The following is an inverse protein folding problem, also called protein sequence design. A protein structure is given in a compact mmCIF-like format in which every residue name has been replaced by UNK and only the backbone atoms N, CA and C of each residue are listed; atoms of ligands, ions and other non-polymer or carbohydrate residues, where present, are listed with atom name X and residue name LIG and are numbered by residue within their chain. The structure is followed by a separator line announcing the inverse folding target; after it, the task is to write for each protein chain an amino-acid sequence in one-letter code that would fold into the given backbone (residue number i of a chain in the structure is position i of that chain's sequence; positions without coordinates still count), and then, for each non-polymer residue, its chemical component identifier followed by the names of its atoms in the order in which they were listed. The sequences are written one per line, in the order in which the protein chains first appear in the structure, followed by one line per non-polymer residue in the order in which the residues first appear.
data_IF_752605197800
#
_entry.id   IF_752605197800
#
_cell.length_a   1.000
_cell.length_b   1.000
_cell.length_c   1.000
_cell.angle_alpha   90.00
_cell.angle_beta   90.00
_cell.angle_gamma   90.00
#
_symmetry.space_group_name_H-M   'P 1'
#
loop_
_entity.id
_entity.type
_entity.pdbx_description
1 polymer ?
#
# COMPACT_ATOMS: atom_id res chain seq x y z
N UNK A 1 -19.78 17.34 -8.78
CA UNK A 1 -19.87 16.95 -10.04
C UNK A 1 -18.28 17.21 -10.72
N UNK A 2 -17.30 18.02 -9.83
CA UNK A 2 -15.91 18.08 -9.88
C UNK A 2 -15.06 16.50 -9.12
N UNK A 3 -15.59 15.93 -7.89
CA UNK A 3 -15.30 14.84 -7.10
C UNK A 3 -15.24 13.87 -8.32
N UNK A 4 -16.48 13.30 -8.39
CA UNK A 4 -16.81 11.83 -9.53
C UNK A 4 -15.80 12.03 -10.57
N UNK A 5 -16.02 13.60 -11.36
CA UNK A 5 -14.96 13.73 -12.56
C UNK A 5 -13.47 13.42 -12.26
N UNK A 6 -13.30 13.78 -10.48
CA UNK A 6 -11.39 13.15 -9.70
C UNK A 6 -11.53 12.28 -10.13
N UNK A 7 -12.62 11.34 -9.45
CA UNK A 7 -12.22 9.54 -9.38
C UNK A 7 -12.24 9.10 -10.80
N UNK A 8 -12.85 9.11 -11.40
CA UNK A 8 -13.27 8.03 -12.62
C UNK A 8 -11.30 9.11 -13.80
N UNK A 9 -10.87 9.97 -13.26
CA UNK A 9 -9.77 10.11 -13.86
C UNK A 9 -8.48 9.21 -13.22
N UNK A 10 -8.82 9.02 -12.09
CA UNK A 10 -8.02 8.22 -10.83
C UNK A 10 -7.69 6.64 -11.56
N UNK A 11 -9.47 6.47 -11.54
CA UNK A 11 -9.73 4.86 -11.99
C UNK A 11 -9.37 4.40 -13.21
N UNK A 12 -9.49 5.60 -14.15
CA UNK A 12 -8.79 5.24 -15.27
C UNK A 12 -7.71 5.38 -15.84
N UNK A 13 -6.35 5.99 -14.89
CA UNK A 13 -4.97 6.13 -14.43
C UNK A 13 -4.91 4.62 -14.26
N UNK A 14 -5.53 4.05 -12.89
CA UNK A 14 -5.11 2.66 -12.34
C UNK A 14 -5.02 2.27 -13.08
N UNK A 15 -6.37 1.41 -14.03
CA UNK A 15 -7.13 0.76 -14.99
C UNK A 15 -6.09 0.81 -16.06
N UNK A 16 -5.62 1.98 -16.39
CA UNK A 16 -4.71 2.03 -17.96
C UNK A 16 -3.24 1.82 -17.25
N UNK A 17 -2.49 1.62 -15.77
CA UNK A 17 -1.27 1.32 -15.45
C UNK A 17 -1.83 -0.34 -15.48
N UNK A 18 -2.61 -0.93 -15.05
CA UNK A 18 -2.53 -2.14 -14.53
C UNK A 18 -2.80 -2.79 -16.47
N UNK A 19 -3.72 -2.58 -17.06
CA UNK A 19 -3.49 -2.82 -18.60
C UNK A 19 -2.36 -2.95 -19.33
N UNK A 20 -1.72 -1.99 -18.92
CA UNK A 20 -0.30 -1.62 -19.63
C UNK A 20 1.14 -3.20 -18.98
N UNK A 21 0.55 -2.97 -17.66
CA UNK A 21 1.09 -4.28 -16.91
C UNK A 21 0.66 -5.58 -17.60
N UNK A 22 -0.40 -5.85 -17.91
CA UNK A 22 -1.06 -6.86 -18.29
C UNK A 22 -0.53 -7.16 -19.49
N UNK A 23 -1.21 -6.71 -20.35
CA UNK A 23 -0.24 -6.07 -21.86
C UNK A 23 0.98 -6.88 -22.08
N UNK A 24 2.55 -6.18 -21.17
CA UNK A 24 3.83 -6.13 -20.85
C UNK A 24 3.65 -7.83 -20.46
N UNK A 25 3.35 -8.70 -19.38
CA UNK A 25 3.31 -9.72 -18.87
C UNK A 25 2.37 -10.74 -19.79
N UNK A 26 1.97 -10.55 -20.65
CA UNK A 26 1.39 -11.34 -21.69
C UNK A 26 2.67 -11.71 -22.51
N UNK A 27 3.09 -10.68 -23.07
CA UNK A 27 4.36 -10.54 -24.42
C UNK A 27 5.27 -11.13 -23.52
N UNK A 28 5.74 -10.80 -22.65
CA UNK A 28 7.22 -11.44 -21.68
C UNK A 28 7.13 -12.55 -21.30
N UNK A 29 5.72 -13.29 -20.92
CA UNK A 29 6.04 -14.72 -20.90
C UNK A 29 5.68 -15.78 -21.48
N UNK A 30 5.68 -14.99 -23.00
CA UNK A 30 5.82 -16.04 -23.92
C UNK A 30 7.52 -16.34 -24.48
N UNK A 31 8.29 -15.02 -24.33
CA UNK A 31 9.74 -14.93 -25.17
C UNK A 31 10.14 -15.25 -23.76
N UNK A 32 10.61 -14.89 -22.56
CA UNK A 32 11.22 -14.20 -21.46
C UNK A 32 10.65 -16.31 -20.31
N UNK A 33 12.08 -16.42 -19.81
CA UNK A 33 12.08 -17.58 -18.84
C UNK A 33 11.23 -16.56 -17.75
N UNK A 34 10.66 -17.66 -16.97
CA UNK A 34 9.50 -17.33 -15.49
C UNK A 34 10.67 -16.13 -14.68
N UNK A 35 11.53 -16.52 -14.63
CA UNK A 35 12.52 -16.23 -13.05
C UNK A 35 12.85 -14.60 -14.15
N UNK A 36 12.83 -14.61 -15.56
CA UNK A 36 13.11 -12.91 -15.53
C UNK A 36 12.35 -12.19 -16.04
N UNK A 37 10.94 -12.82 -16.41
CA UNK A 37 9.48 -12.23 -16.32
C UNK A 37 9.01 -11.79 -15.25
N UNK A 38 9.05 -12.35 -13.71
CA UNK A 38 9.05 -12.24 -12.68
C UNK A 38 9.77 -10.88 -11.96
N UNK A 39 10.66 -11.39 -12.40
CA UNK A 39 12.41 -10.29 -12.03
C UNK A 39 11.62 -8.81 -12.61
N UNK A 40 11.10 -8.47 -13.71
CA UNK A 40 11.10 -7.89 -15.00
C UNK A 40 9.60 -7.03 -14.63
N UNK A 41 8.42 -8.47 -14.17
CA UNK A 41 7.06 -7.54 -13.73
C UNK A 41 7.15 -6.84 -12.10
N UNK A 42 8.25 -7.17 -11.26
CA UNK A 42 8.52 -7.17 -9.79
C UNK A 42 8.67 -5.79 -10.06
N UNK A 43 9.72 -5.02 -10.36
CA UNK A 43 10.28 -4.16 -10.43
C UNK A 43 9.29 -3.40 -11.06
N UNK A 44 8.37 -3.38 -12.15
CA UNK A 44 7.53 -2.60 -12.69
C UNK A 44 6.30 -2.61 -11.59
N UNK A 45 6.00 -3.38 -10.84
CA UNK A 45 4.95 -3.37 -9.88
C UNK A 45 5.24 -2.84 -8.43
N UNK A 46 6.77 -3.16 -8.37
CA UNK A 46 7.42 -2.48 -6.98
C UNK A 46 7.16 -0.91 -7.45
N UNK A 47 8.03 0.08 -8.27
CA UNK A 47 7.75 1.42 -8.89
C UNK A 47 6.40 1.80 -8.85
N UNK A 48 5.31 1.47 -9.11
CA UNK A 48 4.14 1.30 -9.37
C UNK A 48 3.06 1.54 -7.94
N UNK A 49 3.59 0.45 -6.83
CA UNK A 49 3.01 0.36 -5.58
C UNK A 49 3.87 1.60 -4.83
N UNK A 50 5.23 2.21 -4.76
CA UNK A 50 6.36 2.73 -4.14
C UNK A 50 5.18 4.38 -4.41
N UNK A 51 5.11 4.33 -6.17
CA UNK A 51 4.43 5.65 -5.99
C UNK A 51 3.03 5.87 -5.48
N UNK A 52 2.24 5.06 -5.69
CA UNK A 52 0.74 5.30 -4.99
C UNK A 52 1.21 5.37 -3.28
N UNK A 53 2.43 4.88 -2.82
CA UNK A 53 2.20 4.86 -1.31
C UNK A 53 2.90 6.13 -1.08
N UNK A 54 3.77 6.67 -1.68
CA UNK A 54 4.59 8.14 -1.86
C UNK A 54 3.65 9.24 -1.79
N UNK A 55 2.23 9.05 -2.89
CA UNK A 55 1.05 9.98 -2.84
C UNK A 55 0.43 10.37 -1.76
N UNK A 56 0.12 8.73 -1.51
CA UNK A 56 -1.12 8.96 0.09
C UNK A 56 -0.20 9.30 1.40
N UNK A 57 0.95 9.05 1.32
CA UNK A 57 2.08 9.39 2.72
C UNK A 57 2.05 10.90 2.83
N UNK A 58 1.85 11.64 1.20
CA UNK A 58 1.85 12.91 1.30
C UNK A 58 0.72 13.41 1.39
N UNK A 59 -0.10 13.09 1.87
CA UNK A 59 -1.67 14.03 1.90
C UNK A 59 -1.67 14.14 3.32
N UNK A 60 -2.01 15.54 3.48
CA UNK A 60 -2.49 15.65 4.77
C UNK A 60 -3.86 15.98 5.57
N UNK A 61 -4.71 15.96 4.49
CA UNK A 61 -6.10 15.36 4.91
C UNK A 61 -6.76 14.70 4.12
N UNK A 62 -7.61 13.44 4.35
CA UNK A 62 -8.04 12.51 4.08
C UNK A 62 -9.61 12.52 4.60
N UNK A 63 -10.28 12.52 3.76
CA UNK A 63 -12.03 12.73 4.13
C UNK A 63 -11.85 11.23 4.24
N UNK A 64 -13.08 10.63 5.63
CA UNK A 64 -13.60 8.86 5.46
C UNK A 64 -13.80 8.53 3.75
N UNK A 65 -14.67 9.04 3.30
CA UNK A 65 -14.75 8.75 2.21
C UNK A 65 -14.25 8.48 0.77
N UNK A 66 -12.94 9.02 0.86
CA UNK A 66 -11.66 9.08 0.34
C UNK A 66 -11.21 7.89 0.55
N UNK A 67 -10.90 7.54 1.72
CA UNK A 67 -9.90 6.97 2.52
C UNK A 67 -10.54 5.31 2.01
N UNK A 68 -11.94 5.34 2.20
CA UNK A 68 -12.76 4.03 1.83
C UNK A 68 -12.27 3.81 0.67
N UNK A 69 -12.52 4.88 -0.73
CA UNK A 69 -12.68 4.46 -1.83
C UNK A 69 -11.35 3.93 -2.25
N UNK A 70 -9.88 4.79 -1.78
CA UNK A 70 -8.93 4.40 -2.10
C UNK A 70 -8.59 3.12 -1.36
N UNK A 71 -9.26 2.80 -0.39
CA UNK A 71 -8.91 1.68 0.08
C UNK A 71 -9.18 0.36 -0.84
N UNK A 72 -10.63 0.46 -1.49
CA UNK A 72 -11.31 -0.52 -2.01
C UNK A 72 -10.22 -0.61 -3.43
N UNK A 73 -9.98 0.66 -4.47
CA UNK A 73 -8.82 0.62 -5.57
C UNK A 73 -8.09 0.57 -5.28
N UNK A 74 -7.25 0.71 -4.64
CA UNK A 74 -5.87 0.07 -4.11
C UNK A 74 -5.67 -1.63 -3.92
N UNK A 75 -6.83 -2.17 -2.94
CA UNK A 75 -7.41 -3.19 -3.06
C UNK A 75 -7.01 -4.18 -3.97
N UNK A 76 -8.15 -3.85 -5.05
CA UNK A 76 -7.92 -4.16 -6.26
C UNK A 76 -7.00 -4.32 -6.96
N UNK A 77 -6.36 -3.24 -7.06
CA UNK A 77 -5.19 -3.29 -7.94
C UNK A 77 -4.02 -4.42 -7.37
N UNK A 78 -3.99 -4.70 -5.80
CA UNK A 78 -2.83 -5.14 -5.33
C UNK A 78 -3.42 -6.99 -5.91
N UNK A 79 -4.85 -7.23 -5.87
CA UNK A 79 -5.25 -8.22 -6.67
C UNK A 79 -5.27 -8.83 -8.05
N UNK A 80 -4.90 -7.79 -8.60
CA UNK A 80 -4.67 -7.48 -10.17
C UNK A 80 -3.36 -7.68 -10.14
N UNK A 81 -2.44 -7.39 -9.77
CA UNK A 81 -0.90 -7.46 -9.63
C UNK A 81 -0.48 -9.09 -9.41
N UNK A 82 -1.09 -9.38 -8.39
CA UNK A 82 -1.03 -10.83 -7.56
C UNK A 82 -1.11 -11.97 -8.82
N UNK A 83 -2.19 -11.78 -9.95
CA UNK A 83 -2.45 -12.37 -10.90
C UNK A 83 -1.51 -12.66 -11.97
N UNK A 84 -0.79 -11.39 -11.94
CA UNK A 84 0.57 -11.27 -13.28
C UNK A 84 1.64 -12.30 -12.55
N UNK A 85 2.09 -12.99 -11.15
CA UNK A 85 2.70 -13.15 -10.89
C UNK A 85 2.56 -14.86 -9.97
N UNK A 86 1.01 -15.01 -11.24
CA UNK A 86 1.32 -16.41 -11.48
C UNK A 86 1.65 -17.26 -12.27
N UNK A 87 2.18 -18.16 -12.07
CA UNK A 87 3.38 -18.91 -13.24
C UNK A 87 2.84 -20.37 -13.64
N UNK A 88 3.19 -21.33 -14.57
CA UNK A 88 2.99 -22.28 -14.86
C UNK A 88 1.91 -22.95 -14.19
N UNK A 89 1.70 -24.44 -13.15
CA UNK A 89 0.85 -24.52 -13.02
C UNK A 89 0.17 -24.36 -10.77
N UNK A 90 1.34 -23.08 -10.37
CA UNK A 90 1.53 -22.81 -9.66
C UNK A 90 -0.43 -22.27 -9.16
N UNK A 91 -0.59 -22.32 -7.80
CA UNK A 91 -1.92 -21.75 -7.22
C UNK A 91 -1.90 -20.41 -6.47
N UNK A 92 -1.09 -19.78 -6.31
CA UNK A 92 -0.62 -18.88 -5.10
C UNK A 92 0.11 -18.02 -6.15
N UNK A 93 -0.29 -16.67 -5.57
CA UNK A 93 1.08 -15.74 -6.53
C UNK A 93 2.15 -15.44 -5.64
N UNK A 94 3.19 -15.44 -6.48
CA UNK A 94 5.02 -15.12 -6.26
C UNK A 94 5.04 -13.99 -6.14
N UNK A 95 4.11 -12.84 -6.04
CA UNK A 95 4.78 -11.35 -6.01
C UNK A 95 5.30 -10.77 -4.84
N UNK A 96 4.92 -11.36 -3.34
CA UNK A 96 5.92 -11.44 -2.41
C UNK A 96 6.86 -11.27 -2.20
N UNK A 97 7.99 -12.30 -3.31
CA UNK A 97 9.09 -12.35 -3.75
C UNK A 97 9.52 -11.29 -4.27
N UNK A 98 8.96 -10.91 -5.21
CA UNK A 98 9.04 -9.87 -6.24
C UNK A 98 9.53 -8.73 -6.03
N UNK A 99 8.82 -8.02 -5.05
CA UNK A 99 8.05 -6.82 -4.81
C UNK A 99 7.72 -6.87 -3.06
N UNK A 100 8.15 -7.43 -3.04
CA UNK A 100 8.13 -7.88 -1.02
C UNK A 100 7.74 -6.52 -0.39
N UNK A 101 8.57 -5.15 -0.16
CA UNK A 101 8.90 -4.13 0.57
C UNK A 101 7.50 -3.35 -0.34
N UNK A 102 7.62 -2.72 -1.15
CA UNK A 102 6.28 -2.50 -1.63
C UNK A 102 4.73 -3.01 -1.66
N UNK A 103 4.99 -4.20 -1.55
CA UNK A 103 3.79 -4.79 -1.83
C UNK A 103 3.66 -4.90 -0.33
N UNK A 104 4.09 -5.47 0.99
CA UNK A 104 3.48 -5.38 2.37
C UNK A 104 3.25 -3.72 2.88
N UNK A 105 4.20 -2.48 2.35
CA UNK A 105 4.31 -1.32 2.53
C UNK A 105 2.35 -1.32 2.29
N UNK A 106 1.91 -1.33 0.72
CA UNK A 106 0.99 -1.22 0.47
C UNK A 106 -0.55 -1.42 1.40
N UNK A 107 0.05 -2.72 1.09
CA UNK A 107 -0.76 -3.69 2.53
C UNK A 107 -1.55 -3.06 3.55
N UNK A 108 -0.04 -2.45 4.66
CA UNK A 108 -0.50 -1.54 5.49
C UNK A 108 -1.02 -0.46 5.68
N UNK A 109 -0.42 0.41 4.31
CA UNK A 109 -1.33 1.88 3.88
C UNK A 109 -2.88 1.42 3.93
N UNK A 110 -3.08 0.24 2.98
CA UNK A 110 -4.39 0.27 2.71
C UNK A 110 -5.25 -0.74 4.25
N UNK A 111 -5.09 -1.00 5.18
CA UNK A 111 -5.15 -1.42 6.31
C UNK A 111 -5.65 -0.51 7.09
N UNK A 112 -4.67 0.98 7.37
CA UNK A 112 -4.82 2.40 7.70
C UNK A 112 -6.08 2.89 6.94
N UNK A 113 -5.71 2.70 5.75
CA UNK A 113 -7.15 3.87 5.08
C UNK A 113 -8.79 3.19 5.24
N UNK A 114 -8.97 1.66 5.55
CA UNK A 114 -9.94 0.98 5.89
C UNK A 114 -10.39 0.82 7.51
N UNK A 115 -9.09 0.80 8.21
CA UNK A 115 -9.29 0.76 9.67
C UNK A 115 -9.60 1.89 10.78
N UNK A 116 -9.95 1.92 11.87
CA UNK A 116 -10.64 2.52 13.06
C UNK A 116 -8.70 2.84 13.67
N UNK A 117 -8.81 4.19 14.40
CA UNK A 117 -8.06 4.11 15.04
C UNK A 117 -7.60 3.05 16.30
N UNK A 118 -8.30 2.65 16.19
CA UNK A 118 -7.89 1.35 17.66
C UNK A 118 -7.63 -0.08 16.61
N UNK A 119 -7.92 -0.40 15.34
CA UNK A 119 -6.64 -0.70 14.61
C UNK A 119 -5.49 -0.39 14.40
N UNK A 120 -5.57 0.56 13.72
CA UNK A 120 -4.27 1.24 13.55
C UNK A 120 -3.20 1.32 14.97
N UNK A 121 -3.82 1.43 16.28
CA UNK A 121 -3.11 0.82 17.59
C UNK A 121 -2.51 -0.16 17.93
N UNK A 122 -3.84 -1.64 17.10
CA UNK A 122 -3.34 -2.44 17.77
C UNK A 122 -1.93 -3.25 16.83
N UNK A 123 -2.34 -2.86 15.75
CA UNK A 123 -1.39 -3.22 14.16
C UNK A 123 -0.01 -2.52 14.57
N UNK A 124 0.06 -1.36 15.33
CA UNK A 124 1.19 -0.79 15.22
C UNK A 124 1.96 -1.24 16.70
N UNK A 125 1.13 -1.53 17.87
CA UNK A 125 1.71 -2.64 19.01
C UNK A 125 2.94 -1.86 19.73
N UNK A 126 2.28 -0.90 19.76
CA UNK A 126 4.16 0.21 20.68
C UNK A 126 5.20 0.12 19.71
N UNK A 127 5.63 0.01 18.15
CA UNK A 127 6.33 -0.35 17.66
C UNK A 127 6.79 -1.96 17.60
N UNK A 128 5.98 -2.76 17.84
CA UNK A 128 6.30 -3.99 17.25
C UNK A 128 4.96 -4.94 17.25
N UNK A 129 4.24 -4.42 16.76
CA UNK A 129 3.35 -5.45 15.82
C UNK A 129 3.56 -5.18 14.74
N UNK A 130 3.04 -5.97 13.41
CA UNK A 130 3.50 -6.18 11.78
C UNK A 130 3.85 -5.08 11.55
N UNK A 131 2.66 -3.46 10.95
CA UNK A 131 2.71 -2.72 10.67
C UNK A 131 4.42 -1.95 10.80
N UNK A 132 4.68 -2.10 12.17
CA UNK A 132 6.21 -1.13 11.90
C UNK A 132 7.46 -2.04 11.48
N UNK A 133 7.52 -3.43 10.79
CA UNK A 133 8.02 -3.92 9.78
C UNK A 133 8.01 -3.44 8.35
N UNK A 134 7.15 -2.84 8.02
CA UNK A 134 6.96 -1.58 6.86
C UNK A 134 6.95 -0.50 6.97
N UNK A 135 5.90 0.29 8.01
CA UNK A 135 6.09 1.51 8.28
C UNK A 135 7.02 2.28 9.25
N UNK A 136 7.41 3.39 9.09
CA UNK A 136 8.19 4.19 9.80
C UNK A 136 6.79 4.68 10.92
N UNK A 137 7.71 5.07 12.29
CA UNK A 137 6.50 5.62 13.04
C UNK A 137 6.43 7.26 12.29
N UNK A 138 6.83 8.03 12.15
CA UNK A 138 7.03 9.29 10.79
C UNK A 138 5.73 8.69 9.73
N UNK A 139 5.86 7.76 9.35
CA UNK A 139 4.63 7.37 8.14
C UNK A 139 3.34 7.43 8.97
N UNK A 140 3.16 6.43 10.41
CA UNK A 140 2.35 6.11 10.80
C UNK A 140 1.70 7.01 11.16
N UNK A 141 2.71 7.97 11.80
CA UNK A 141 2.05 9.28 12.43
C UNK A 141 1.17 10.65 11.45
N UNK A 142 1.81 9.96 9.94
CA UNK A 142 1.67 11.00 9.35
C UNK A 142 -0.19 10.32 8.84
N UNK A 143 -0.04 9.19 8.33
CA UNK A 143 -1.39 8.46 8.12
C UNK A 143 -2.41 8.55 9.38
N UNK A 144 -2.18 8.79 10.49
CA UNK A 144 -3.24 9.42 11.65
C UNK A 144 -3.57 10.42 11.62
N UNK A 145 -2.54 11.37 11.47
CA UNK A 145 -2.98 12.87 11.25
C UNK A 145 -3.85 12.87 9.78
N UNK A 146 -3.69 12.17 8.74
CA UNK A 146 -4.05 12.42 7.57
C UNK A 146 -5.87 12.15 7.59
N UNK A 147 -6.18 10.72 8.45
CA UNK A 147 -6.82 10.03 8.23
C UNK A 147 -8.13 10.22 9.70
N UNK A 148 -7.62 10.61 10.57
CA UNK A 148 -8.67 10.65 11.89
C UNK A 148 -8.57 11.73 12.53
N UNK A 149 -9.95 12.42 12.91
CA UNK A 149 -10.45 13.70 13.52
C UNK A 149 -9.40 13.15 15.05
N UNK A 150 -8.88 14.88 15.00
CA UNK A 150 -8.16 15.36 16.46
C UNK A 150 -9.13 15.25 17.47
N UNK A 151 -8.68 14.27 18.00
CA UNK A 151 -9.17 13.88 19.50
C UNK A 151 -8.28 13.56 20.32
N UNK A 152 -8.77 13.28 21.69
CA UNK A 152 -7.87 12.87 22.86
C UNK A 152 -6.89 11.55 22.89
N UNK A 153 -8.16 10.80 21.85
CA UNK A 153 -7.49 9.13 21.02
C UNK A 153 -6.45 9.29 20.66
N UNK A 154 -6.52 9.99 19.31
CA UNK A 154 -5.63 10.39 18.17
C UNK A 154 -4.54 11.22 18.95
N UNK A 155 -4.32 11.76 19.31
CA UNK A 155 -3.21 12.39 20.26
C UNK A 155 -2.47 11.36 21.47
N UNK A 156 -3.53 10.55 22.24
CA UNK A 156 -2.13 9.39 23.21
C UNK A 156 -2.21 8.61 21.91
N UNK A 157 -2.71 8.39 20.70
CA UNK A 157 -1.81 7.29 19.93
C UNK A 157 -0.43 7.59 19.23
N UNK A 158 -0.73 9.02 18.82
CA UNK A 158 0.38 9.77 18.24
C UNK A 158 1.61 9.87 19.23
N UNK A 159 1.51 10.05 20.15
CA UNK A 159 2.32 10.02 21.30
C UNK A 159 3.04 8.89 21.96
N UNK A 160 2.02 7.59 21.75
CA UNK A 160 3.06 6.50 21.73
C UNK A 160 3.62 6.03 20.83
N UNK A 161 3.32 6.39 19.28
CA UNK A 161 3.80 6.06 18.55
C UNK A 161 5.08 7.20 17.99
N UNK A 162 5.52 7.97 18.58
CA UNK A 162 6.43 8.90 18.23
C UNK A 162 7.76 9.05 19.37
N UNK A 163 7.13 8.43 20.92
CA UNK A 163 8.00 7.53 21.56
C UNK A 163 8.56 6.72 21.40
N UNK A 164 8.08 5.21 20.97
CA UNK A 164 8.33 3.96 20.19
C UNK A 164 9.29 4.04 19.38
N UNK A 165 9.72 5.57 19.09
CA UNK A 165 11.23 5.15 18.27
C UNK A 165 12.46 5.57 18.79
N UNK A 166 12.23 5.48 20.03
CA UNK A 166 13.31 6.26 21.14
C UNK A 166 14.38 4.79 21.45
N UNK A 167 13.63 3.23 21.31
CA UNK A 167 13.94 2.50 22.27
C UNK A 167 14.40 1.68 20.98
N UNK A 168 15.04 1.97 19.78
CA UNK A 168 15.83 1.09 19.16
C UNK A 168 16.94 1.78 18.51
N UNK A 169 17.48 2.95 18.89
CA UNK A 169 18.65 3.49 18.57
C UNK A 169 19.72 2.71 19.45
N UNK A 170 19.82 1.69 20.31
CA UNK A 170 20.56 1.19 21.33
C UNK A 170 20.72 -0.67 21.10
N UNK A 171 21.14 -0.88 19.97
CA UNK A 171 21.91 -1.79 20.00
C UNK A 171 22.30 -2.22 18.36
#
# INVERSE_FOLDING_TARGET
MHEAKRLAICEKALDGCMMHLQQLAAVWKEVLTDTVCSNSLGNLASFLLSRIDDFILKMLDIRATDAQIMAVKIQKLLESLEQLFIFGSDKCSSIHRFAESPYYRTKEIVFCLDGTLEDVSDRWCGGKGPMAQWLSAKEVCGLVEALFQNTRKRAQLLADISLSNVGSAGQ
#
